data_IF_458035408971
#
_entry.id   IF_458035408971
#
_cell.length_a   1.000
_cell.length_b   1.000
_cell.length_c   1.000
_cell.angle_alpha   90.00
_cell.angle_beta   90.00
_cell.angle_gamma   90.00
#
_symmetry.space_group_name_H-M   'P 1'
#
loop_
_entity.id
_entity.type
_entity.pdbx_description
1 polymer ?
#
# COMPACT_ATOMS: atom_id res chain seq x y z
N UNK A 1 -6.82 -1.33 51.49
CA UNK A 1 -5.56 -2.02 50.52
C UNK A 1 -6.04 -2.72 49.18
N UNK A 2 -5.27 -1.88 48.40
CA UNK A 2 -5.74 -2.29 46.90
C UNK A 2 -4.76 -3.95 46.39
N UNK A 3 -5.36 -4.72 46.41
CA UNK A 3 -4.45 -6.31 45.98
C UNK A 3 -3.34 -5.36 44.88
N UNK A 4 -2.07 -5.80 45.03
CA UNK A 4 -1.27 -5.65 43.79
C UNK A 4 -1.52 -6.63 42.67
N UNK A 5 -1.87 -7.87 42.92
CA UNK A 5 -2.54 -8.47 41.73
C UNK A 5 -3.80 -7.75 40.99
N UNK A 6 -4.41 -6.61 41.37
CA UNK A 6 -5.48 -6.00 40.85
C UNK A 6 -4.88 -4.88 39.58
N UNK A 7 -3.57 -4.65 39.63
CA UNK A 7 -3.39 -3.76 39.07
C UNK A 7 -1.99 -4.24 37.69
N UNK A 8 -1.63 -5.53 38.60
CA UNK A 8 -0.40 -5.96 37.87
C UNK A 8 -0.89 -6.99 36.53
N UNK A 9 -2.26 -7.55 36.83
CA UNK A 9 -2.87 -8.77 35.79
C UNK A 9 -3.52 -7.79 34.35
N UNK A 10 -3.95 -6.57 34.57
CA UNK A 10 -4.80 -5.97 33.49
C UNK A 10 -3.38 -5.40 32.93
N UNK A 11 -2.13 -4.82 33.17
CA UNK A 11 -1.44 -4.44 32.32
C UNK A 11 -0.68 -5.26 31.78
N UNK A 12 -0.43 -6.57 32.02
CA UNK A 12 0.21 -7.66 31.93
C UNK A 12 -0.89 -8.47 30.17
N UNK A 13 -1.98 -8.29 30.66
CA UNK A 13 -2.82 -8.57 29.52
C UNK A 13 -2.54 -7.75 28.31
N UNK A 14 -2.65 -6.30 28.76
CA UNK A 14 -2.91 -5.14 27.63
C UNK A 14 -1.69 -5.14 26.94
N UNK A 15 -0.43 -5.25 27.62
CA UNK A 15 1.01 -5.58 27.33
C UNK A 15 1.39 -6.72 26.21
N UNK A 16 0.79 -7.86 26.54
CA UNK A 16 0.45 -9.32 26.07
C UNK A 16 -0.18 -8.75 24.47
N UNK A 17 -1.29 -8.52 24.70
CA UNK A 17 -2.47 -8.04 23.50
C UNK A 17 -1.67 -7.04 22.81
N UNK A 18 -1.41 -6.19 23.00
CA UNK A 18 -0.30 -4.85 22.07
C UNK A 18 0.84 -6.06 21.30
N UNK A 19 1.44 -6.64 21.98
CA UNK A 19 3.11 -7.26 21.34
C UNK A 19 2.29 -8.38 20.59
N UNK A 20 1.30 -8.94 20.57
CA UNK A 20 0.00 -9.75 19.84
C UNK A 20 -0.07 -9.29 18.54
N UNK A 21 -0.88 -8.14 18.83
CA UNK A 21 -1.31 -7.27 17.67
C UNK A 21 -0.34 -6.78 16.91
N UNK A 22 0.94 -6.39 17.42
CA UNK A 22 1.53 -6.14 16.67
C UNK A 22 2.90 -6.80 15.83
N UNK A 23 2.86 -7.95 16.48
CA UNK A 23 3.59 -9.11 15.84
C UNK A 23 2.78 -10.13 14.80
N UNK A 24 1.62 -10.01 15.04
CA UNK A 24 0.31 -10.39 13.38
C UNK A 24 0.48 -9.45 12.40
N UNK A 25 0.33 -8.15 13.10
CA UNK A 25 0.76 -7.09 11.85
C UNK A 25 1.81 -7.50 10.65
N UNK A 26 2.38 -7.33 11.91
CA UNK A 26 4.01 -7.63 11.02
C UNK A 26 4.43 -8.59 10.55
N UNK A 27 3.82 -10.10 10.66
CA UNK A 27 3.70 -11.09 9.95
C UNK A 27 2.54 -11.10 8.53
N UNK A 28 1.75 -10.50 9.01
CA UNK A 28 0.66 -10.21 7.80
C UNK A 28 1.34 -9.46 6.44
N UNK A 29 2.13 -8.21 6.66
CA UNK A 29 2.44 -7.29 6.05
C UNK A 29 4.04 -8.38 5.41
N UNK A 30 4.41 -8.91 6.12
CA UNK A 30 5.14 -10.23 5.32
C UNK A 30 4.72 -11.28 4.84
N UNK A 31 3.96 -11.64 5.00
CA UNK A 31 2.65 -12.68 4.29
C UNK A 31 2.46 -12.02 2.87
N UNK A 32 1.75 -10.87 2.82
CA UNK A 32 1.53 -10.06 2.02
C UNK A 32 2.58 -9.51 0.36
N UNK A 33 3.94 -8.86 1.52
CA UNK A 33 4.95 -8.42 0.58
C UNK A 33 6.01 -9.87 -0.09
N UNK A 34 5.91 -11.38 0.27
CA UNK A 34 6.23 -12.49 0.06
C UNK A 34 5.15 -13.39 -1.10
N UNK A 35 3.90 -13.23 -0.92
CA UNK A 35 2.59 -13.68 -1.95
C UNK A 35 2.49 -12.77 -3.30
N UNK A 36 2.66 -10.86 -2.88
CA UNK A 36 2.50 -10.66 -4.20
C UNK A 36 4.56 -10.29 -5.15
N UNK A 37 4.78 -10.77 -4.63
CA UNK A 37 6.13 -11.38 -5.59
C UNK A 37 7.52 -10.46 -5.68
N UNK A 38 7.60 -10.16 -3.71
CA UNK A 38 8.81 -8.56 -3.78
C UNK A 38 9.97 -9.63 -3.94
N UNK A 39 10.33 -10.50 -3.98
CA UNK A 39 12.06 -10.61 -4.68
C UNK A 39 12.36 -10.81 -6.09
N UNK A 40 11.24 -10.90 -6.69
CA UNK A 40 11.62 -10.33 -8.19
C UNK A 40 10.76 -9.25 -8.61
N UNK A 41 10.19 -8.36 -8.32
CA UNK A 41 10.30 -7.05 -8.56
C UNK A 41 10.80 -5.89 -8.60
N UNK A 42 11.93 -6.48 -7.38
CA UNK A 42 12.83 -5.40 -7.21
C UNK A 42 14.51 -5.33 -8.33
N UNK A 43 14.02 -6.11 -9.11
CA UNK A 43 14.76 -6.17 -9.84
C UNK A 43 14.81 -5.68 -11.14
N UNK A 44 13.71 -5.31 -11.25
CA UNK A 44 13.04 -4.92 -12.37
C UNK A 44 13.17 -3.10 -12.27
N UNK A 45 13.88 -2.52 -11.46
CA UNK A 45 14.08 -0.93 -10.94
C UNK A 45 12.71 -0.48 -10.33
N UNK A 46 11.80 -1.28 -10.24
CA UNK A 46 10.51 -0.49 -9.72
C UNK A 46 10.81 -0.36 -8.30
N UNK A 47 10.23 1.49 -7.48
CA UNK A 47 10.53 1.67 -6.65
C UNK A 47 9.23 0.69 -5.38
N UNK A 48 9.80 -0.04 -4.77
CA UNK A 48 8.50 -0.64 -3.46
C UNK A 48 8.60 0.21 -2.43
N UNK A 49 7.33 0.50 -2.34
CA UNK A 49 6.61 1.69 -1.44
C UNK A 49 6.54 0.47 -0.05
N UNK A 50 6.56 0.87 0.92
CA UNK A 50 5.46 0.30 2.26
C UNK A 50 4.54 0.84 2.44
N UNK A 51 3.65 0.55 2.82
CA UNK A 51 2.27 0.67 3.33
C UNK A 51 2.22 2.02 4.08
N UNK A 52 3.00 1.92 5.07
CA UNK A 52 2.77 3.27 6.06
C UNK A 52 2.96 3.74 5.71
N UNK A 53 4.35 4.38 4.33
CA UNK A 53 4.66 5.46 3.73
C UNK A 53 3.54 5.99 3.00
N UNK A 54 2.79 5.34 2.45
CA UNK A 54 1.69 5.69 1.44
C UNK A 54 0.38 6.18 1.94
N UNK A 55 0.81 5.40 3.34
CA UNK A 55 -0.66 5.90 4.44
C UNK A 55 -0.47 7.27 4.60
N UNK A 56 0.84 7.42 5.24
CA UNK A 56 1.28 9.17 5.45
C UNK A 56 0.81 10.09 4.57
N UNK A 57 1.50 9.70 3.20
CA UNK A 57 1.59 10.79 2.26
C UNK A 57 -0.13 10.53 1.99
N UNK A 58 -1.14 10.07 1.60
CA UNK A 58 -2.72 9.92 1.66
C UNK A 58 -3.48 10.40 2.83
N UNK A 59 -3.20 10.69 3.66
CA UNK A 59 -3.86 10.98 4.84
C UNK A 59 -4.48 9.73 5.41
N UNK A 60 -4.29 8.46 5.11
CA UNK A 60 -4.85 7.24 4.86
C UNK A 60 -5.93 7.01 4.71
N UNK A 61 -5.50 6.96 3.03
CA UNK A 61 -6.41 7.15 2.32
C UNK A 61 -7.94 8.14 2.51
N UNK A 62 -7.64 9.13 3.06
CA UNK A 62 -9.28 10.35 3.11
C UNK A 62 -9.47 10.45 1.91
N UNK A 63 -10.80 10.29 2.02
CA UNK A 63 -12.17 11.22 0.76
C UNK A 63 -11.81 12.17 0.51
N UNK A 64 -11.28 13.45 1.25
CA UNK A 64 -10.79 14.41 0.46
C UNK A 64 -9.64 14.27 0.07
N UNK A 65 -9.02 13.38 0.09
CA UNK A 65 -8.12 13.11 -1.11
C UNK A 65 -7.97 12.20 -2.09
N UNK A 66 -9.57 11.81 -2.46
CA UNK A 66 -9.99 10.60 -3.68
C UNK A 66 -10.06 11.84 -4.76
N UNK A 67 -9.40 11.28 -5.68
CA UNK A 67 -9.40 11.80 -7.12
C UNK A 67 -10.21 11.52 -7.76
N UNK A 68 -10.34 10.08 -7.76
CA UNK A 68 -11.30 9.78 -8.18
C UNK A 68 -12.18 8.08 -7.92
N UNK A 69 -12.72 7.35 -8.31
CA UNK A 69 -13.67 5.74 -8.07
C UNK A 69 -13.76 5.12 -9.39
N UNK A 70 -13.58 3.86 -9.58
CA UNK A 70 -14.20 2.76 -10.55
C UNK A 70 -14.30 1.55 -10.17
N UNK A 71 -14.24 0.69 -11.27
CA UNK A 71 -14.78 -0.68 -10.73
C UNK A 71 -13.14 -0.97 -10.28
N UNK A 72 -12.18 -0.78 -10.72
CA UNK A 72 -10.98 -1.40 -10.42
C UNK A 72 -10.50 -0.84 -8.76
N UNK A 73 -11.21 -0.11 -8.50
CA UNK A 73 -10.36 0.65 -7.40
C UNK A 73 -10.75 2.35 -7.29
N UNK A 74 -10.06 2.70 -6.03
CA UNK A 74 -10.21 4.26 -5.70
C UNK A 74 -8.86 4.61 -6.15
N UNK A 75 -8.61 6.31 -6.31
CA UNK A 75 -7.30 6.81 -6.71
C UNK A 75 -7.13 8.01 -5.41
N UNK A 76 -6.09 8.01 -4.61
CA UNK A 76 -5.82 8.96 -3.81
C UNK A 76 -4.65 9.86 -4.17
N UNK A 77 -4.65 11.16 -4.27
CA UNK A 77 -3.39 11.98 -4.20
C UNK A 77 -3.05 11.90 -2.92
N UNK A 78 -1.50 11.80 -3.03
CA UNK A 78 -0.63 11.93 -1.93
C UNK A 78 0.87 12.46 -2.08
N UNK A 79 1.71 12.98 -0.85
CA UNK A 79 2.84 13.54 -0.92
C UNK A 79 3.71 12.63 -0.60
N UNK A 80 4.44 12.35 -1.21
CA UNK A 80 5.88 11.61 -0.40
C UNK A 80 7.04 12.09 0.14
N UNK A 81 7.40 13.35 -1.20
CA UNK A 81 8.22 14.06 -0.35
C UNK A 81 7.80 15.75 -1.09
N UNK A 82 8.37 16.65 -0.55
CA UNK A 82 8.38 17.72 -0.32
C UNK A 82 7.57 18.17 -1.52
N UNK A 83 7.73 17.61 -3.03
CA UNK A 83 7.84 18.32 -4.30
C UNK A 83 7.78 16.94 -5.32
N UNK A 84 7.05 15.88 -4.58
CA UNK A 84 6.85 14.82 -5.22
C UNK A 84 4.99 14.39 -4.59
N UNK A 85 4.17 14.98 -5.68
CA UNK A 85 3.26 14.19 -6.03
C UNK A 85 2.55 12.89 -6.31
N UNK A 86 1.62 12.27 -5.80
CA UNK A 86 1.93 11.12 -6.12
C UNK A 86 0.21 10.75 -6.67
N UNK A 87 -0.27 9.72 -7.21
CA UNK A 87 -1.63 8.95 -7.25
C UNK A 87 -1.68 7.37 -6.81
N UNK A 88 -1.87 7.20 -5.78
CA UNK A 88 -2.11 6.13 -5.21
C UNK A 88 -3.19 5.32 -5.33
N UNK A 89 -3.47 4.12 -6.84
CA UNK A 89 -4.40 3.29 -7.29
C UNK A 89 -4.67 2.00 -5.83
N UNK A 90 -5.93 2.28 -4.66
CA UNK A 90 -6.09 1.39 -4.15
C UNK A 90 -6.95 0.31 -4.44
N UNK A 91 -6.74 -1.05 -4.95
CA UNK A 91 -7.93 -2.21 -5.63
C UNK A 91 -8.87 -2.43 -4.31
N UNK A 92 -10.05 -2.25 -4.86
CA UNK A 92 -11.18 -3.20 -3.96
C UNK A 92 -11.21 -4.27 -4.18
N UNK A 93 -11.23 -5.17 -2.72
CA UNK A 93 -11.01 -6.69 -1.98
C UNK A 93 -11.46 -7.55 -2.87
N UNK A 94 -12.77 -7.24 -3.53
CA UNK A 94 -13.36 -8.09 -4.62
C UNK A 94 -12.25 -8.57 -5.62
N UNK A 95 -11.41 -7.93 -6.29
CA UNK A 95 -10.17 -8.10 -7.58
C UNK A 95 -9.32 -8.90 -7.19
N UNK A 96 -9.48 -10.01 -5.72
CA UNK A 96 -7.92 -10.77 -5.59
C UNK A 96 -7.53 -11.52 -6.22
N UNK A 97 -9.03 -12.15 -6.73
CA UNK A 97 -8.65 -13.53 -7.88
C UNK A 97 -8.17 -12.50 -9.27
N UNK A 98 -8.65 -11.51 -10.22
CA UNK A 98 -8.28 -11.19 -10.94
C UNK A 98 -6.86 -10.46 -11.12
N UNK A 99 -6.37 -10.17 -9.86
CA UNK A 99 -4.88 -9.54 -9.18
C UNK A 99 -3.83 -11.05 -9.10
N UNK A 100 -4.75 -12.56 -8.83
CA UNK A 100 -4.01 -13.58 -8.67
C UNK A 100 -2.89 -14.36 -10.50
N UNK A 101 -2.27 -14.25 -10.55
CA UNK A 101 -1.53 -15.14 -11.51
C UNK A 101 -0.48 -14.04 -12.41
N UNK A 102 -1.39 -13.25 -12.83
CA UNK A 102 -0.85 -12.14 -13.68
C UNK A 102 -0.11 -10.58 -13.47
N UNK A 103 -0.42 -10.10 -12.32
CA UNK A 103 0.03 -9.06 -11.82
C UNK A 103 1.62 -9.06 -11.98
N UNK A 104 2.32 -9.96 -11.90
CA UNK A 104 3.91 -9.82 -11.45
C UNK A 104 3.94 -9.44 -13.01
N UNK A 105 3.83 -9.95 -14.49
CA UNK A 105 3.67 -9.80 -15.44
C UNK A 105 2.96 -8.54 -16.22
N UNK A 106 1.89 -7.92 -15.39
CA UNK A 106 0.69 -6.91 -15.89
C UNK A 106 2.05 -5.73 -15.24
N UNK A 107 2.73 -5.75 -14.25
CA UNK A 107 3.66 -5.02 -13.74
C UNK A 107 4.87 -4.93 -14.59
N UNK A 108 5.57 -6.08 -14.81
CA UNK A 108 6.38 -6.18 -16.11
C UNK A 108 6.47 -5.11 -17.23
N UNK A 109 5.47 -5.34 -17.81
CA UNK A 109 4.50 -5.16 -19.09
C UNK A 109 4.53 -2.99 -18.70
N UNK A 110 4.23 -3.07 -17.32
CA UNK A 110 3.76 -1.62 -17.54
C UNK A 110 5.21 -0.65 -16.98
N UNK A 111 6.19 -1.00 -16.13
CA UNK A 111 7.23 -0.78 -15.62
C UNK A 111 8.04 -0.15 -17.16
N UNK A 112 8.31 -1.31 -17.90
CA UNK A 112 8.84 -1.15 -19.26
C UNK A 112 8.05 -0.18 -20.08
N UNK A 113 7.15 0.24 -20.12
CA UNK A 113 6.57 1.18 -21.29
C UNK A 113 6.68 2.36 -20.22
N UNK A 114 7.23 3.38 -21.08
CA UNK A 114 7.90 4.31 -21.09
C UNK A 114 7.12 5.38 -22.07
N UNK A 115 6.21 5.72 -22.70
CA UNK A 115 5.35 6.20 -23.38
C UNK A 115 4.85 7.46 -23.19
N UNK A 116 5.14 9.07 -23.10
CA UNK A 116 4.85 9.92 -23.10
C UNK A 116 2.72 10.47 -22.91
N UNK A 117 2.44 9.69 -23.55
CA UNK A 117 1.12 9.70 -23.53
C UNK A 117 0.53 8.86 -22.37
N UNK A 118 1.60 7.96 -21.62
CA UNK A 118 0.80 6.79 -20.85
C UNK A 118 1.39 7.54 -19.28
N UNK A 119 0.09 6.95 -18.37
CA UNK A 119 0.77 7.91 -16.52
C UNK A 119 1.51 7.44 -16.56
N UNK A 120 3.01 7.99 -15.88
CA UNK A 120 4.18 7.03 -15.37
C UNK A 120 3.80 6.47 -13.87
N UNK A 121 4.35 4.96 -14.01
CA UNK A 121 4.47 4.31 -12.81
C UNK A 121 5.45 4.80 -12.26
N UNK A 122 5.67 5.12 -11.18
CA UNK A 122 6.35 5.28 -9.57
C UNK A 122 6.95 4.62 -9.11
N UNK A 123 6.22 3.80 -8.86
CA UNK A 123 6.34 2.21 -8.12
C UNK A 123 5.03 1.91 -7.63
N UNK A 124 4.79 0.64 -6.36
CA UNK A 124 4.35 0.01 -6.10
C UNK A 124 4.47 -0.64 -4.59
N UNK A 125 3.30 -0.75 -3.77
CA UNK A 125 3.40 -1.43 -2.41
C UNK A 125 2.82 -2.80 -2.52
N UNK A 126 3.78 -3.34 -1.72
CA UNK A 126 3.22 -5.44 -2.03
C UNK A 126 3.05 -5.93 -0.42
N UNK A 127 2.80 -5.02 0.44
CA UNK A 127 2.05 -5.35 1.99
C UNK A 127 1.03 -5.14 2.24
N UNK A 128 0.48 -4.89 1.19
CA UNK A 128 -1.28 -5.56 1.68
C UNK A 128 -1.89 -6.43 0.64
N UNK A 129 -3.13 -6.80 0.99
CA UNK A 129 -3.84 -7.79 0.43
C UNK A 129 -3.72 -8.22 -0.83
N UNK A 130 -3.67 -6.72 -2.03
CA UNK A 130 -3.74 -6.72 -3.27
C UNK A 130 -2.64 -5.69 -3.20
N UNK A 131 -1.38 -5.30 -4.24
CA UNK A 131 -0.67 -4.82 -4.47
C UNK A 131 -1.31 -3.06 -4.95
N UNK A 132 -1.23 -2.15 -4.33
CA UNK A 132 -1.11 -0.78 -4.21
C UNK A 132 0.00 -0.41 -5.72
N UNK A 133 -0.80 0.87 -6.78
CA UNK A 133 -0.13 1.33 -7.77
C UNK A 133 0.14 2.62 -7.08
N UNK A 134 1.01 3.25 -7.50
CA UNK A 134 1.58 4.67 -7.02
C UNK A 134 2.61 5.09 -8.48
N UNK A 135 1.63 6.40 -8.52
CA UNK A 135 2.02 6.84 -10.39
C UNK A 135 2.10 8.52 -10.32
N UNK A 136 3.31 8.87 -11.25
CA UNK A 136 3.30 10.16 -11.01
C UNK A 136 2.18 10.88 -11.34
N UNK A 137 1.81 12.13 -10.41
CA UNK A 137 0.86 13.41 -10.57
C UNK A 137 0.62 14.48 -10.77
N UNK A 138 -0.08 14.68 -12.29
CA UNK A 138 0.67 15.70 -13.05
C UNK A 138 -0.46 16.54 -12.81
N UNK A 139 0.09 18.10 -12.49
CA UNK A 139 -0.46 19.29 -12.10
C UNK A 139 -1.66 19.62 -12.86
N UNK A 140 -1.71 19.13 -14.47
CA UNK A 140 -2.85 19.19 -15.36
C UNK A 140 -4.21 18.32 -14.95
N UNK A 141 -4.32 17.33 -13.75
CA UNK A 141 -5.11 16.92 -13.26
C UNK A 141 -6.28 16.09 -13.85
N UNK A 142 -5.28 15.32 -15.03
CA UNK A 142 -5.47 14.23 -15.85
C UNK A 142 -4.84 12.62 -15.50
N UNK A 143 -5.54 11.99 -14.65
CA UNK A 143 -4.83 10.67 -14.43
C UNK A 143 -5.77 9.86 -15.65
N UNK A 144 -4.99 9.38 -16.56
CA UNK A 144 -5.81 8.54 -17.66
C UNK A 144 -4.77 6.89 -17.86
#
# INVERSE_FOLDING_TARGET
MVSLAAVIVPVLCITIGVSVSVTWKWRIIKINFKQNGGKPLNQYGVRIFIEAELAKATNNYNDNNKHGEGGFGSVYQGRIEVDTMVAVKKPKDVHKSLVKGDFQHKIKIVTQINHRKVVKLKGICLETRIPLLVYEYDSNGTLF
#
